data_IF_664045044535
#
_entry.id   IF_664045044535
#
_cell.length_a   1.000
_cell.length_b   1.000
_cell.length_c   1.000
_cell.angle_alpha   90.00
_cell.angle_beta   90.00
_cell.angle_gamma   90.00
#
_symmetry.space_group_name_H-M   'P 1'
#
loop_
_entity.id
_entity.type
_entity.pdbx_description
1 polymer ?
#
# COMPACT_ATOMS: atom_id res chain seq x y z
N UNK A 1 -27.88 -2.19 6.89
CA UNK A 1 -26.91 -2.32 8.45
C UNK A 1 -25.62 -2.69 8.54
N UNK A 2 -24.94 -2.34 8.29
CA UNK A 2 -23.52 -2.29 7.70
C UNK A 2 -22.78 -3.11 8.81
N UNK A 3 -22.46 -4.24 8.30
CA UNK A 3 -22.22 -5.75 9.87
C UNK A 3 -20.77 -4.44 10.54
N UNK A 4 -20.60 -4.78 12.07
CA UNK A 4 -19.28 -4.21 12.79
C UNK A 4 -18.18 -4.70 12.18
N UNK A 5 -18.13 -5.78 11.40
CA UNK A 5 -16.67 -6.23 10.96
C UNK A 5 -16.63 -5.36 10.02
N UNK A 6 -17.37 -4.84 9.03
CA UNK A 6 -17.14 -3.94 7.84
C UNK A 6 -16.84 -2.94 8.40
N UNK A 7 -17.31 -2.17 9.04
CA UNK A 7 -17.31 -1.04 10.10
C UNK A 7 -15.74 -1.37 10.17
N UNK A 8 -15.33 -2.18 11.14
CA UNK A 8 -13.87 -2.13 11.77
C UNK A 8 -13.13 -2.22 10.56
N UNK A 9 -13.26 -2.73 9.62
CA UNK A 9 -12.20 -2.34 8.26
C UNK A 9 -12.16 -1.23 7.84
N UNK A 10 -13.20 -0.99 7.81
CA UNK A 10 -13.61 0.57 6.87
C UNK A 10 -12.74 1.73 7.64
N UNK A 11 -12.77 1.19 8.93
CA UNK A 11 -11.78 2.08 9.94
C UNK A 11 -10.41 2.05 9.78
N UNK A 12 -9.51 0.60 10.09
CA UNK A 12 -8.11 0.02 9.14
C UNK A 12 -8.03 1.22 8.03
N UNK A 13 -8.73 1.20 7.02
CA UNK A 13 -8.51 1.82 5.95
C UNK A 13 -8.18 3.12 6.36
N UNK A 14 -9.13 4.36 6.58
CA UNK A 14 -9.23 5.48 7.15
C UNK A 14 -8.20 5.58 8.28
N UNK A 15 -7.46 4.81 8.78
CA UNK A 15 -6.12 5.13 9.59
C UNK A 15 -4.84 4.83 8.51
N UNK A 16 -5.07 4.01 8.02
CA UNK A 16 -3.75 3.32 7.90
C UNK A 16 -3.99 3.58 6.23
N UNK A 17 -4.38 3.79 5.14
CA UNK A 17 -4.28 3.96 3.99
C UNK A 17 -5.23 5.20 3.43
N UNK A 18 -5.25 6.61 4.09
CA UNK A 18 -6.12 7.32 3.89
C UNK A 18 -6.07 8.16 2.54
N UNK A 19 -4.95 7.93 1.75
CA UNK A 19 -5.26 8.09 0.37
C UNK A 19 -4.87 7.15 -0.02
N UNK A 20 -5.48 6.51 -1.05
CA UNK A 20 -5.51 5.18 -2.05
C UNK A 20 -4.61 5.34 -3.42
N UNK A 21 -3.95 6.92 -3.22
CA UNK A 21 -3.44 6.86 -4.51
C UNK A 21 -1.79 6.51 -3.97
N UNK A 22 -1.85 6.58 -2.57
CA UNK A 22 -0.31 5.73 -2.03
C UNK A 22 -0.12 4.68 -0.82
N UNK A 23 -1.57 4.19 -1.07
CA UNK A 23 -1.41 2.66 -0.59
C UNK A 23 -2.50 1.92 -1.52
N UNK A 24 -2.60 0.69 -1.20
CA UNK A 24 -3.86 -0.51 -1.50
C UNK A 24 -4.40 -0.78 0.10
N UNK A 25 -5.26 -0.74 0.68
CA UNK A 25 -6.41 -1.81 1.03
C UNK A 25 -7.49 -2.61 0.37
N UNK A 26 -7.21 -3.38 -0.11
CA UNK A 26 -8.93 -3.77 -0.72
C UNK A 26 -9.22 -5.50 -0.07
N UNK A 27 -9.74 -5.23 0.91
CA UNK A 27 -10.34 -6.58 1.83
C UNK A 27 -11.42 -6.40 1.99
N UNK A 28 -12.23 -7.90 1.43
CA UNK A 28 -13.27 -7.76 1.90
C UNK A 28 -13.53 -9.36 3.13
N UNK A 29 -14.76 -8.80 3.52
CA UNK A 29 -15.21 -9.60 4.88
C UNK A 29 -16.19 -10.84 4.24
N UNK A 30 -15.65 -11.99 4.32
CA UNK A 30 -16.33 -13.13 4.21
C UNK A 30 -16.82 -13.99 5.14
N UNK A 31 -17.59 -15.11 5.21
CA UNK A 31 -18.35 -15.30 6.31
C UNK A 31 -17.48 -16.22 7.54
N UNK A 32 -16.40 -16.93 6.49
CA UNK A 32 -15.53 -17.39 7.41
C UNK A 32 -13.91 -16.97 7.10
N UNK A 33 -13.89 -15.65 6.81
CA UNK A 33 -12.42 -14.94 6.62
C UNK A 33 -12.70 -13.77 6.35
N UNK A 34 -11.47 -12.98 6.56
CA UNK A 34 -11.08 -11.80 5.88
C UNK A 34 -10.04 -12.13 4.45
N UNK A 35 -10.77 -11.83 3.38
CA UNK A 35 -9.74 -11.82 2.02
C UNK A 35 -9.55 -10.55 1.58
N UNK A 36 -8.13 -10.92 1.24
CA UNK A 36 -7.83 -9.69 -0.01
C UNK A 36 -6.18 -8.94 0.28
N UNK A 37 -6.04 -7.54 -0.04
CA UNK A 37 -4.77 -7.10 0.49
C UNK A 37 -4.27 -5.98 0.55
N UNK A 38 -3.44 -5.78 1.17
CA UNK A 38 -2.56 -4.14 1.73
C UNK A 38 -1.47 -4.09 1.37
N UNK A 39 -0.84 -2.62 1.10
CA UNK A 39 0.73 -2.81 1.00
C UNK A 39 1.09 -1.84 2.46
N UNK A 40 0.23 -1.75 3.41
CA UNK A 40 0.69 -1.64 5.10
C UNK A 40 0.98 -2.40 6.10
N UNK A 41 1.96 -3.10 6.69
CA UNK A 41 2.30 -3.52 7.34
C UNK A 41 1.29 -3.71 8.71
N UNK A 42 0.99 -2.83 9.31
CA UNK A 42 0.51 -2.00 10.02
C UNK A 42 -0.87 -2.56 9.99
N UNK A 43 -1.52 -2.00 9.01
CA UNK A 43 -2.60 -2.30 8.63
C UNK A 43 -3.45 -4.20 8.42
N UNK A 44 -2.44 -4.74 7.99
CA UNK A 44 -2.08 -6.37 7.80
C UNK A 44 -1.90 -7.00 9.21
N UNK A 45 -1.09 -6.43 10.07
CA UNK A 45 -1.20 -6.64 11.98
C UNK A 45 -2.71 -6.15 12.32
N UNK A 46 -3.37 -5.18 11.72
CA UNK A 46 -4.42 -4.99 12.73
C UNK A 46 -5.86 -5.68 12.34
N UNK A 47 -6.02 -5.90 11.18
CA UNK A 47 -6.77 -6.91 10.78
C UNK A 47 -6.34 -8.50 11.04
N UNK A 48 -5.24 -8.89 11.06
CA UNK A 48 -5.46 -9.92 11.34
C UNK A 48 -5.78 -10.19 12.93
N UNK A 49 -5.49 -9.23 13.94
CA UNK A 49 -6.22 -9.10 15.07
C UNK A 49 -7.83 -8.89 15.06
N UNK A 50 -8.40 -8.32 14.25
CA UNK A 50 -9.52 -8.24 13.79
C UNK A 50 -10.52 -9.35 13.45
N UNK A 51 -9.82 -10.44 12.54
CA UNK A 51 -10.00 -11.66 12.33
C UNK A 51 -9.65 -12.43 13.46
N UNK A 52 -8.86 -12.58 14.13
CA UNK A 52 -8.60 -13.46 15.30
C UNK A 52 -10.10 -12.98 16.47
N UNK A 53 -10.02 -11.70 16.44
CA UNK A 53 -11.52 -11.33 17.91
C UNK A 53 -12.43 -12.02 17.09
N UNK A 54 -12.48 -12.07 15.81
CA UNK A 54 -14.20 -12.61 15.30
C UNK A 54 -14.00 -13.92 15.08
N UNK A 55 -13.05 -14.56 15.18
CA UNK A 55 -12.96 -16.24 14.92
C UNK A 55 -12.80 -16.62 13.41
N UNK A 56 -12.49 -15.60 13.02
CA UNK A 56 -12.13 -15.89 10.93
C UNK A 56 -10.89 -16.37 10.82
N UNK A 57 -10.76 -16.50 9.85
CA UNK A 57 -9.36 -16.72 9.25
C UNK A 57 -9.22 -15.67 8.58
N UNK A 58 -7.45 -15.22 8.13
CA UNK A 58 -7.01 -13.90 7.87
C UNK A 58 -6.18 -14.22 6.77
N UNK A 59 -6.89 -14.07 5.47
CA UNK A 59 -6.26 -14.79 4.08
C UNK A 59 -5.88 -13.34 3.44
N UNK A 60 -5.03 -12.65 4.14
CA UNK A 60 -4.35 -10.98 3.19
C UNK A 60 -3.10 -10.39 3.08
N UNK A 61 -2.87 -11.11 1.45
CA UNK A 61 -1.37 -10.09 1.32
C UNK A 61 -0.94 -9.10 1.18
N UNK A 62 0.23 -8.89 2.06
CA UNK A 62 1.03 -7.65 1.99
C UNK A 62 1.54 -7.64 0.58
N UNK A 63 1.82 -6.52 0.45
CA UNK A 63 2.37 -5.85 -1.07
C UNK A 63 3.46 -5.40 -0.85
N UNK A 64 4.40 -4.76 -1.77
CA UNK A 64 4.10 -6.06 -3.28
C UNK A 64 4.73 -7.51 -2.41
N UNK A 65 3.87 -8.52 -3.34
CA UNK A 65 4.24 -10.32 -3.19
C UNK A 65 5.71 -10.31 -3.25
N UNK A 66 6.29 -11.29 -2.27
CA UNK A 66 7.77 -11.68 -2.37
C UNK A 66 7.95 -11.76 -4.14
N UNK A 67 7.26 -12.63 -4.93
CA UNK A 67 7.54 -12.62 -6.13
C UNK A 67 7.91 -11.03 -7.03
N UNK A 68 7.57 -10.15 -6.66
CA UNK A 68 7.95 -8.73 -6.81
C UNK A 68 9.35 -8.21 -6.87
N UNK A 69 10.07 -8.72 -5.52
CA UNK A 69 11.25 -8.52 -5.03
C UNK A 69 12.79 -8.15 -5.93
N UNK A 70 12.47 -9.11 -7.20
CA UNK A 70 13.62 -9.40 -8.25
C UNK A 70 13.52 -8.00 -8.80
N UNK A 71 12.46 -7.14 -8.91
CA UNK A 71 12.45 -6.18 -9.98
C UNK A 71 11.70 -4.99 -9.64
N UNK A 72 12.96 -3.96 -8.88
CA UNK A 72 13.15 -2.94 -8.36
C UNK A 72 11.99 -1.60 -8.86
N UNK A 73 10.86 -1.60 -8.76
CA UNK A 73 10.39 -0.80 -9.83
C UNK A 73 9.61 0.47 -8.90
N UNK A 74 10.01 1.68 -8.87
CA UNK A 74 9.31 2.37 -8.40
C UNK A 74 8.36 3.85 -9.57
N UNK A 75 7.59 4.20 -8.96
CA UNK A 75 6.32 5.15 -9.86
C UNK A 75 6.73 6.18 -8.97
N UNK A 76 6.68 7.43 -9.99
CA UNK A 76 7.22 8.68 -9.32
C UNK A 76 5.50 9.15 -8.93
N UNK A 77 5.13 9.90 -7.47
CA UNK A 77 4.71 9.93 -6.84
C UNK A 77 4.01 11.52 -7.22
N UNK A 78 5.26 12.93 -7.29
CA UNK A 78 4.87 13.90 -7.23
C UNK A 78 4.32 14.53 -8.82
N UNK A 79 3.95 15.55 -8.94
CA UNK A 79 3.88 15.86 -10.42
C UNK A 79 4.96 16.25 -11.02
N UNK A 80 5.58 16.77 -10.70
CA UNK A 80 6.97 16.33 -11.24
C UNK A 80 8.10 16.24 -10.38
N UNK A 81 9.52 15.05 -10.69
CA UNK A 81 10.33 15.47 -10.15
C UNK A 81 11.59 15.48 -10.82
N UNK A 82 12.63 16.45 -10.35
CA UNK A 82 13.82 16.89 -10.94
C UNK A 82 14.55 15.64 -10.99
N UNK A 83 14.87 15.03 -12.00
CA UNK A 83 16.33 14.05 -11.69
C UNK A 83 17.89 14.77 -11.51
N UNK A 84 18.56 14.58 -10.56
CA UNK A 84 19.59 15.52 -10.39
C UNK A 84 20.90 14.62 -11.01
N UNK A 85 22.43 15.40 -10.89
CA UNK A 85 23.21 14.98 -11.66
C UNK A 85 23.77 13.73 -10.62
N UNK A 86 23.68 14.71 -9.08
CA UNK A 86 24.47 13.99 -7.67
C UNK A 86 22.90 14.28 -6.79
N UNK A 87 22.88 13.43 -5.82
CA UNK A 87 22.04 13.42 -4.38
C UNK A 87 22.35 14.51 -3.39
N UNK A 88 21.72 15.55 -4.12
CA UNK A 88 22.11 16.68 -3.38
C UNK A 88 21.77 18.09 -4.67
N UNK A 89 20.57 18.81 -3.26
CA UNK A 89 20.19 20.05 -3.60
C UNK A 89 20.51 20.85 -4.56
N UNK A 90 22.06 21.28 -4.50
CA UNK A 90 22.69 22.15 -5.46
C UNK A 90 23.52 21.58 -6.47
N UNK A 91 22.98 20.09 -7.02
CA UNK A 91 23.30 19.58 -8.30
C UNK A 91 22.51 20.25 -9.22
N UNK A 92 23.19 20.31 -10.54
CA UNK A 92 22.48 20.10 -11.92
C UNK A 92 21.54 18.99 -11.94
N UNK A 93 20.69 19.89 -12.82
CA UNK A 93 19.20 19.25 -13.42
C UNK A 93 19.32 18.51 -14.17
N UNK A 94 19.60 17.27 -14.62
CA UNK A 94 19.76 16.80 -15.79
C UNK A 94 18.38 16.16 -16.79
N UNK A 95 17.50 15.90 -15.73
CA UNK A 95 15.92 15.72 -16.48
C UNK A 95 15.01 16.13 -15.73
N UNK A 96 14.15 15.46 -15.79
CA UNK A 96 12.43 15.40 -14.88
C UNK A 96 12.21 14.19 -15.47
N UNK A 97 11.42 13.70 -14.50
CA UNK A 97 10.20 12.79 -14.32
C UNK A 97 8.71 13.22 -13.64
N UNK A 98 7.62 12.17 -14.07
CA UNK A 98 6.42 12.74 -14.33
C UNK A 98 5.69 12.23 -13.54
N UNK A 99 4.55 12.41 -12.91
CA UNK A 99 3.71 11.56 -12.58
C UNK A 99 2.89 10.16 -12.52
N UNK A 100 3.43 9.50 -12.36
CA UNK A 100 3.13 8.18 -12.86
C UNK A 100 3.69 7.44 -13.86
N UNK A 101 4.87 8.15 -14.03
CA UNK A 101 6.18 7.79 -14.58
C UNK A 101 7.33 6.68 -13.81
N UNK A 102 7.17 5.31 -14.47
CA UNK A 102 8.13 4.55 -13.78
C UNK A 102 9.53 4.49 -14.40
N UNK A 103 10.35 4.43 -12.87
CA UNK A 103 11.92 4.60 -12.82
C UNK A 103 12.45 3.22 -12.35
N UNK A 104 13.46 2.71 -12.62
CA UNK A 104 14.29 1.60 -12.33
C UNK A 104 15.48 2.43 -11.03
N UNK A 105 14.64 1.31 -9.93
CA UNK A 105 15.88 2.00 -8.68
C UNK A 105 17.45 0.69 -9.16
N UNK A 106 18.11 1.95 -9.13
CA UNK A 106 19.74 1.35 -9.64
C UNK A 106 20.77 1.33 -8.40
#
# INVERSE_FOLDING_TARGET
>A
MVDRLERDVADVARKWVPDARLGVLEVTVEPERLVGCTTSRDALAALRRIAAAAGRAADIRLLPDASVRDEPAAVVTAALAPLLREPRITADRVSEALHGEPLALL
#
